data_IF_461853642729
#
_entry.id   IF_461853642729
#
_cell.length_a   1.000
_cell.length_b   1.000
_cell.length_c   1.000
_cell.angle_alpha   90.00
_cell.angle_beta   90.00
_cell.angle_gamma   90.00
#
_symmetry.space_group_name_H-M   'P 1'
#
loop_
_entity.id
_entity.type
_entity.pdbx_description
1 polymer ?
2 non-polymer ?
3 water ?
#
# COMPACT_ATOMS: atom_id res chain seq x y z
N UNK A 2 -14.00 16.01 -10.51
CA UNK A 2 -14.31 15.27 -9.25
C UNK A 2 -14.49 16.18 -8.06
N UNK A 3 -15.50 15.89 -7.25
CA UNK A 3 -15.77 16.69 -6.07
C UNK A 3 -14.73 16.42 -4.98
N UNK A 4 -14.69 17.31 -3.98
CA UNK A 4 -13.76 17.14 -2.88
C UNK A 4 -14.06 15.86 -2.11
N UNK A 5 -15.35 15.54 -1.93
CA UNK A 5 -15.72 14.32 -1.22
C UNK A 5 -15.42 13.07 -2.03
N UNK A 6 -15.43 13.17 -3.36
CA UNK A 6 -15.09 12.02 -4.18
C UNK A 6 -13.66 11.57 -3.94
N UNK A 7 -12.73 12.52 -3.79
CA UNK A 7 -11.34 12.14 -3.53
C UNK A 7 -11.21 11.43 -2.19
N UNK A 8 -11.92 11.91 -1.16
CA UNK A 8 -11.85 11.25 0.13
C UNK A 8 -12.21 9.77 0.03
N UNK A 9 -13.15 9.43 -0.86
CA UNK A 9 -13.45 8.03 -1.13
C UNK A 9 -12.31 7.34 -1.85
N UNK A 10 -11.47 8.09 -2.57
CA UNK A 10 -10.33 7.49 -3.26
C UNK A 10 -9.17 7.24 -2.30
N UNK A 11 -8.81 8.24 -1.51
CA UNK A 11 -7.72 8.06 -0.54
C UNK A 11 -8.05 7.01 0.50
N UNK A 12 -9.33 6.74 0.75
CA UNK A 12 -9.73 5.71 1.70
C UNK A 12 -9.89 4.34 1.07
N UNK A 13 -10.14 4.28 -0.24
CA UNK A 13 -10.21 3.01 -0.96
C UNK A 13 -8.87 2.61 -1.58
N UNK A 14 -8.05 3.58 -1.97
CA UNK A 14 -6.68 3.31 -2.40
C UNK A 14 -5.78 2.91 -1.23
N UNK A 15 -6.24 3.13 0.00
CA UNK A 15 -5.54 2.68 1.20
C UNK A 15 -5.85 1.20 1.41
N UNK A 16 -5.62 0.70 2.63
CA UNK A 16 -5.58 -0.73 2.91
C UNK A 16 -6.64 -1.48 2.12
N UNK A 17 -6.18 -2.44 1.32
CA UNK A 17 -7.07 -3.31 0.54
C UNK A 17 -6.88 -4.75 0.96
N UNK A 18 -5.63 -5.22 0.91
CA UNK A 18 -5.34 -6.60 1.33
C UNK A 18 -4.53 -6.64 2.62
N UNK A 19 -3.73 -5.59 2.88
CA UNK A 19 -2.95 -5.54 4.11
C UNK A 19 -3.86 -5.49 5.32
N UNK A 20 -5.13 -5.12 5.14
CA UNK A 20 -6.09 -5.18 6.23
C UNK A 20 -6.17 -6.58 6.82
N UNK A 21 -6.05 -7.60 5.97
CA UNK A 21 -6.04 -8.98 6.44
C UNK A 21 -4.72 -9.36 7.09
N UNK A 22 -3.62 -8.73 6.71
CA UNK A 22 -2.30 -9.07 7.20
C UNK A 22 -1.91 -8.31 8.47
N UNK A 23 -2.60 -7.22 8.79
CA UNK A 23 -2.25 -6.46 9.98
C UNK A 23 -2.32 -7.29 11.25
N UNK A 24 -3.37 -8.09 11.49
CA UNK A 24 -3.37 -8.92 12.70
C UNK A 24 -2.14 -9.81 12.80
N UNK A 25 -1.69 -10.35 11.68
CA UNK A 25 -0.45 -11.14 11.66
C UNK A 25 0.73 -10.28 12.10
N UNK A 26 0.74 -9.00 11.69
CA UNK A 26 1.84 -8.12 12.05
C UNK A 26 1.92 -7.88 13.54
N UNK A 27 0.77 -7.66 14.20
CA UNK A 27 0.79 -7.39 15.63
C UNK A 27 1.39 -8.55 16.41
N UNK A 28 1.15 -9.78 15.96
CA UNK A 28 1.73 -10.94 16.63
C UNK A 28 3.26 -10.88 16.64
N UNK A 29 3.85 -10.13 15.72
CA UNK A 29 5.29 -9.93 15.70
C UNK A 29 5.73 -8.69 16.45
N UNK A 30 4.84 -7.70 16.61
CA UNK A 30 5.16 -6.46 17.29
C UNK A 30 4.60 -6.38 18.70
N UNK A 31 3.49 -7.06 18.97
CA UNK A 31 2.76 -6.86 20.20
C UNK A 31 1.70 -5.78 20.04
N UNK A 32 0.69 -5.85 20.91
CA UNK A 32 -0.42 -4.92 20.79
C UNK A 32 0.02 -3.47 21.04
N UNK A 33 0.92 -3.26 22.00
CA UNK A 33 1.36 -1.91 22.31
C UNK A 33 2.12 -1.30 21.13
N UNK A 34 3.21 -1.95 20.71
CA UNK A 34 3.98 -1.44 19.59
C UNK A 34 3.17 -1.38 18.31
N UNK A 35 2.21 -2.30 18.15
CA UNK A 35 1.37 -2.31 16.97
C UNK A 35 0.52 -1.06 16.86
N UNK A 36 -0.10 -0.66 17.96
CA UNK A 36 -0.93 0.55 17.95
C UNK A 36 -0.06 1.78 17.69
N UNK A 37 1.09 1.85 18.35
CA UNK A 37 1.94 3.04 18.21
C UNK A 37 2.44 3.20 16.78
N UNK A 38 2.85 2.11 16.13
CA UNK A 38 3.38 2.21 14.78
C UNK A 38 2.33 2.70 13.80
N UNK A 39 1.10 2.20 13.90
CA UNK A 39 0.05 2.66 13.00
C UNK A 39 -0.19 4.15 13.18
N UNK A 40 -0.26 4.62 14.43
CA UNK A 40 -0.36 6.06 14.67
C UNK A 40 0.89 6.77 14.20
N UNK A 41 2.07 6.19 14.46
CA UNK A 41 3.31 6.83 14.08
C UNK A 41 3.42 6.98 12.56
N UNK A 42 3.23 5.87 11.84
CA UNK A 42 3.29 5.93 10.38
C UNK A 42 2.02 6.52 9.78
N UNK A 43 0.90 6.43 10.48
CA UNK A 43 -0.30 7.11 10.00
C UNK A 43 -0.12 8.60 9.90
N UNK A 44 0.54 9.20 10.90
CA UNK A 44 0.82 10.63 10.83
C UNK A 44 1.93 10.93 9.83
N UNK A 45 2.99 10.13 9.84
CA UNK A 45 4.05 10.31 8.85
C UNK A 45 3.54 10.06 7.44
N UNK A 46 2.72 9.01 7.26
CA UNK A 46 2.13 8.78 5.96
C UNK A 46 1.23 9.92 5.52
N UNK A 47 0.47 10.49 6.45
CA UNK A 47 -0.34 11.66 6.15
C UNK A 47 0.52 12.91 5.97
N UNK A 48 1.68 12.97 6.62
CA UNK A 48 2.58 14.11 6.45
C UNK A 48 3.24 14.12 5.09
N UNK A 49 3.65 12.95 4.58
CA UNK A 49 4.27 12.88 3.27
C UNK A 49 3.29 13.18 2.15
N UNK A 50 2.01 12.85 2.32
CA UNK A 50 1.01 13.25 1.35
C UNK A 50 0.93 14.77 1.23
N UNK A 51 1.12 15.49 2.35
CA UNK A 51 1.21 16.93 2.28
C UNK A 51 2.43 17.37 1.48
N UNK A 52 3.56 16.69 1.67
CA UNK A 52 4.75 17.00 0.89
C UNK A 52 4.51 16.80 -0.60
N UNK A 53 3.84 15.69 -0.98
CA UNK A 53 3.45 15.49 -2.36
C UNK A 53 2.42 16.49 -2.83
N UNK A 54 1.65 17.09 -1.91
CA UNK A 54 0.63 18.07 -2.27
C UNK A 54 1.23 19.43 -2.58
N UNK A 55 2.14 19.91 -1.73
CA UNK A 55 2.77 21.20 -2.01
C UNK A 55 3.64 21.12 -3.26
N UNK A 56 4.30 19.98 -3.48
CA UNK A 56 5.11 19.82 -4.68
C UNK A 56 4.25 19.90 -5.94
N UNK A 57 3.10 19.24 -5.93
CA UNK A 57 2.22 19.27 -7.10
C UNK A 57 1.72 20.69 -7.36
N UNK A 58 1.31 21.40 -6.31
CA UNK A 58 0.83 22.77 -6.47
C UNK A 58 1.96 23.65 -7.03
N UNK A 59 3.18 23.47 -6.52
CA UNK A 59 4.31 24.24 -7.03
C UNK A 59 4.54 23.95 -8.52
N UNK A 60 4.48 22.67 -8.90
CA UNK A 60 4.73 22.30 -10.28
C UNK A 60 3.69 22.92 -11.21
N UNK A 61 2.40 22.75 -10.88
CA UNK A 61 1.35 23.25 -11.76
C UNK A 61 1.41 24.77 -11.87
N UNK A 62 1.62 25.46 -10.75
CA UNK A 62 1.65 26.92 -10.79
C UNK A 62 2.80 27.42 -11.64
N UNK A 63 3.99 26.82 -11.49
CA UNK A 63 5.12 27.21 -12.33
C UNK A 63 4.83 26.94 -13.79
N UNK A 64 4.21 25.80 -14.11
CA UNK A 64 3.89 25.43 -15.47
C UNK A 64 2.73 26.21 -16.04
N UNK A 65 1.73 26.54 -15.22
CA UNK A 65 0.61 27.34 -15.72
C UNK A 65 1.06 28.75 -16.10
N UNK A 66 1.95 29.35 -15.31
CA UNK A 66 2.44 30.69 -15.61
C UNK A 66 3.26 30.74 -16.90
N UNK A 67 3.69 29.61 -17.41
CA UNK A 67 4.49 29.57 -18.64
C UNK A 67 3.82 28.70 -19.70
N UNK A 73 -3.32 21.14 -21.01
CA UNK A 73 -2.87 20.19 -19.99
C UNK A 73 -4.03 19.36 -19.49
N UNK A 74 -3.85 18.04 -19.43
CA UNK A 74 -4.91 17.12 -19.05
C UNK A 74 -4.54 16.19 -17.90
N UNK A 75 -3.29 15.72 -17.82
CA UNK A 75 -2.89 14.74 -16.82
C UNK A 75 -1.49 15.06 -16.33
N UNK A 76 -1.26 14.86 -15.03
CA UNK A 76 0.05 15.00 -14.41
C UNK A 76 0.29 13.77 -13.55
N UNK A 77 1.57 13.40 -13.39
CA UNK A 77 1.94 12.26 -12.58
C UNK A 77 3.23 12.58 -11.84
N UNK A 78 3.61 11.68 -10.93
CA UNK A 78 4.75 11.96 -10.05
C UNK A 78 6.06 12.02 -10.84
N UNK A 79 6.25 11.14 -11.82
CA UNK A 79 7.49 11.12 -12.59
C UNK A 79 7.64 12.37 -13.45
N UNK A 80 6.58 13.17 -13.60
CA UNK A 80 6.65 14.43 -14.31
C UNK A 80 6.80 15.64 -13.39
N UNK A 81 6.23 15.59 -12.19
CA UNK A 81 6.43 16.68 -11.23
C UNK A 81 7.89 16.79 -10.86
N UNK A 82 8.56 15.66 -10.63
CA UNK A 82 9.99 15.69 -10.34
C UNK A 82 10.78 16.27 -11.51
N UNK A 83 10.37 15.95 -12.73
CA UNK A 83 11.08 16.46 -13.91
C UNK A 83 11.07 17.98 -13.94
N UNK A 84 9.90 18.58 -13.72
CA UNK A 84 9.80 20.02 -13.78
C UNK A 84 10.56 20.73 -12.68
N UNK A 85 10.60 20.14 -11.48
CA UNK A 85 11.20 20.78 -10.32
C UNK A 85 12.68 20.45 -10.17
N UNK A 86 13.07 19.20 -10.38
CA UNK A 86 14.41 18.74 -10.08
C UNK A 86 15.16 18.15 -11.26
N UNK A 87 14.68 18.34 -12.48
CA UNK A 87 15.37 17.85 -13.66
C UNK A 87 15.00 16.41 -13.99
N UNK A 88 15.53 15.95 -15.12
CA UNK A 88 15.19 14.61 -15.61
C UNK A 88 15.86 13.50 -14.80
N UNK A 89 16.92 13.82 -14.06
CA UNK A 89 17.56 12.79 -13.24
C UNK A 89 16.61 12.23 -12.20
N UNK A 90 15.82 13.09 -11.57
CA UNK A 90 14.82 12.62 -10.62
C UNK A 90 13.64 11.97 -11.33
N UNK A 91 13.37 12.37 -12.58
CA UNK A 91 12.30 11.74 -13.35
C UNK A 91 12.57 10.25 -13.53
N UNK A 92 13.81 9.90 -13.89
CA UNK A 92 14.18 8.49 -13.97
C UNK A 92 14.13 7.83 -12.61
N UNK A 93 14.59 8.53 -11.57
CA UNK A 93 14.56 7.98 -10.23
C UNK A 93 13.14 7.69 -9.78
N UNK A 94 12.24 8.66 -9.93
CA UNK A 94 10.85 8.46 -9.53
C UNK A 94 10.13 7.44 -10.39
N UNK A 95 10.42 7.43 -11.70
CA UNK A 95 9.73 6.51 -12.60
C UNK A 95 10.08 5.06 -12.28
N UNK A 96 11.36 4.77 -12.04
CA UNK A 96 11.77 3.40 -11.79
C UNK A 96 11.18 2.90 -10.48
N UNK A 97 11.31 3.70 -9.41
CA UNK A 97 10.81 3.26 -8.12
C UNK A 97 9.30 3.09 -8.12
N UNK A 98 8.57 3.99 -8.79
CA UNK A 98 7.12 3.85 -8.86
C UNK A 98 6.72 2.60 -9.65
N UNK A 99 7.31 2.42 -10.83
CA UNK A 99 6.98 1.25 -11.65
C UNK A 99 7.40 -0.05 -10.97
N UNK A 100 8.53 -0.05 -10.27
CA UNK A 100 8.94 -1.25 -9.53
C UNK A 100 8.00 -1.55 -8.38
N UNK A 101 7.48 -0.52 -7.71
CA UNK A 101 6.50 -0.70 -6.66
C UNK A 101 5.14 -1.15 -7.18
N UNK A 102 4.75 -0.71 -8.37
CA UNK A 102 3.52 -1.17 -9.01
C UNK A 102 3.61 -2.60 -9.50
N UNK A 103 4.77 -3.03 -9.98
CA UNK A 103 4.93 -4.42 -10.39
C UNK A 103 4.76 -5.36 -9.20
N UNK A 104 5.46 -5.08 -8.10
CA UNK A 104 5.32 -5.88 -6.90
C UNK A 104 4.02 -5.58 -6.18
N UNK A 105 3.60 -4.32 -6.15
CA UNK A 105 2.33 -3.99 -5.55
C UNK A 105 1.17 -4.68 -6.25
N UNK A 106 1.26 -4.80 -7.57
CA UNK A 106 0.24 -5.55 -8.32
C UNK A 106 0.35 -7.05 -8.06
N UNK A 107 1.57 -7.55 -7.85
CA UNK A 107 1.75 -8.97 -7.54
C UNK A 107 1.07 -9.30 -6.22
N UNK A 108 1.20 -8.42 -5.23
CA UNK A 108 0.61 -8.67 -3.92
C UNK A 108 -0.90 -8.88 -4.05
N UNK A 109 -1.54 -8.07 -4.90
CA UNK A 109 -2.98 -8.23 -5.11
C UNK A 109 -3.29 -9.61 -5.69
N UNK A 110 -2.50 -10.07 -6.67
CA UNK A 110 -2.73 -11.40 -7.23
C UNK A 110 -2.53 -12.48 -6.19
N UNK A 111 -1.50 -12.34 -5.35
CA UNK A 111 -1.29 -13.31 -4.27
C UNK A 111 -2.45 -13.27 -3.29
N UNK A 112 -2.90 -12.06 -2.94
CA UNK A 112 -4.01 -11.94 -2.00
C UNK A 112 -5.29 -12.51 -2.57
N UNK A 113 -5.58 -12.25 -3.85
CA UNK A 113 -6.80 -12.79 -4.46
C UNK A 113 -6.79 -14.31 -4.42
N UNK A 114 -5.67 -14.93 -4.80
CA UNK A 114 -5.58 -16.38 -4.75
C UNK A 114 -5.68 -16.89 -3.32
N UNK A 115 -5.10 -16.17 -2.36
CA UNK A 115 -5.17 -16.60 -0.97
C UNK A 115 -6.60 -16.53 -0.44
N UNK A 116 -7.29 -15.42 -0.69
CA UNK A 116 -8.63 -15.23 -0.13
C UNK A 116 -9.62 -16.24 -0.71
N UNK A 117 -9.57 -16.47 -2.03
CA UNK A 117 -10.53 -17.38 -2.65
C UNK A 117 -10.38 -18.78 -2.08
N UNK A 118 -9.17 -19.16 -1.69
CA UNK A 118 -8.96 -20.49 -1.12
C UNK A 118 -9.79 -20.71 0.13
N UNK A 119 -10.12 -19.63 0.84
CA UNK A 119 -10.81 -19.74 2.12
C UNK A 119 -12.33 -19.82 1.97
N UNK A 120 -12.86 -19.75 0.75
CA UNK A 120 -14.25 -20.09 0.51
C UNK A 120 -14.41 -21.33 -0.35
N UNK A 121 -13.39 -21.73 -1.11
CA UNK A 121 -13.42 -22.96 -1.90
C UNK A 121 -12.03 -23.58 -1.80
N UNK A 122 -11.85 -24.46 -0.82
CA UNK A 122 -10.55 -25.08 -0.56
C UNK A 122 -10.30 -26.31 -1.42
N UNK A 123 -11.24 -26.70 -2.27
CA UNK A 123 -11.05 -27.87 -3.13
C UNK A 123 -9.88 -27.70 -4.08
N UNK A 124 -9.45 -26.48 -4.36
CA UNK A 124 -8.29 -26.20 -5.19
C UNK A 124 -7.25 -25.48 -4.36
N UNK A 125 -5.99 -25.89 -4.51
CA UNK A 125 -4.92 -25.31 -3.71
C UNK A 125 -4.68 -23.86 -4.11
N UNK A 126 -4.01 -23.13 -3.22
CA UNK A 126 -3.80 -21.70 -3.42
C UNK A 126 -2.99 -21.42 -4.68
N UNK A 127 -1.97 -22.25 -4.96
CA UNK A 127 -1.18 -22.05 -6.17
C UNK A 127 -2.05 -22.18 -7.42
N UNK A 128 -2.93 -23.19 -7.44
CA UNK A 128 -3.84 -23.34 -8.58
C UNK A 128 -4.75 -22.12 -8.71
N UNK A 129 -5.24 -21.60 -7.59
CA UNK A 129 -6.06 -20.40 -7.64
C UNK A 129 -5.30 -19.23 -8.24
N UNK A 130 -3.98 -19.22 -8.10
CA UNK A 130 -3.18 -18.20 -8.78
C UNK A 130 -3.21 -18.36 -10.29
N UNK A 131 -3.34 -19.59 -10.80
CA UNK A 131 -3.54 -19.78 -12.23
C UNK A 131 -4.88 -19.22 -12.66
N UNK A 132 -5.95 -19.57 -11.95
CA UNK A 132 -7.29 -19.15 -12.34
C UNK A 132 -7.44 -17.65 -12.22
N UNK A 133 -7.01 -17.09 -11.08
CA UNK A 133 -7.09 -15.64 -10.91
C UNK A 133 -6.01 -14.91 -11.69
N UNK A 134 -4.89 -15.57 -11.98
CA UNK A 134 -3.90 -14.95 -12.84
C UNK A 134 -4.46 -14.63 -14.21
N UNK A 135 -5.18 -15.58 -14.80
CA UNK A 135 -5.86 -15.33 -16.07
C UNK A 135 -6.95 -14.28 -15.90
N UNK A 136 -7.72 -14.36 -14.82
CA UNK A 136 -8.75 -13.36 -14.54
C UNK A 136 -8.15 -12.00 -14.19
N UNK A 137 -6.87 -11.95 -13.82
CA UNK A 137 -6.16 -10.70 -13.64
C UNK A 137 -5.35 -10.29 -14.86
N UNK A 138 -5.04 -11.24 -15.74
CA UNK A 138 -4.37 -10.94 -17.00
C UNK A 138 -5.33 -10.41 -18.05
N UNK A 139 -6.63 -10.54 -17.85
CA UNK A 139 -7.62 -9.94 -18.75
C UNK A 139 -7.70 -8.44 -18.57
N UNK A 140 -7.04 -7.88 -17.56
CA UNK A 140 -6.97 -6.43 -17.42
C UNK A 140 -6.35 -5.76 -18.63
N UNK A 141 -5.54 -6.50 -19.41
CA UNK A 141 -4.98 -5.95 -20.63
C UNK A 141 -6.05 -5.62 -21.65
N UNK A 142 -7.25 -6.19 -21.51
CA UNK A 142 -8.35 -5.98 -22.44
C UNK A 142 -9.25 -4.82 -22.03
N UNK A 143 -8.75 -3.92 -21.21
CA UNK A 143 -9.48 -2.74 -20.78
C UNK A 143 -8.60 -1.53 -21.05
N UNK A 144 -9.10 -0.50 -21.75
CA UNK A 144 -8.21 0.64 -22.08
C UNK A 144 -7.58 1.30 -20.86
N UNK A 145 -8.35 1.48 -19.78
CA UNK A 145 -7.83 2.12 -18.58
C UNK A 145 -8.86 2.10 -17.47
N UNK A 146 -8.41 2.22 -16.22
CA UNK A 146 -9.30 2.32 -15.07
C UNK A 146 -9.37 3.72 -14.48
N UNK A 147 -8.50 4.64 -14.88
CA UNK A 147 -8.55 5.99 -14.33
C UNK A 147 -9.91 6.63 -14.56
N UNK A 148 -10.59 6.27 -15.66
CA UNK A 148 -11.89 6.84 -15.96
C UNK A 148 -12.98 6.35 -15.02
N UNK A 149 -12.72 5.30 -14.24
CA UNK A 149 -13.69 4.76 -13.30
C UNK A 149 -13.20 4.90 -11.86
N UNK A 150 -12.61 6.05 -11.54
CA UNK A 150 -12.13 6.31 -10.19
C UNK A 150 -13.20 6.98 -9.35
N UNK A 151 -14.38 7.21 -9.93
CA UNK A 151 -15.49 7.80 -9.19
C UNK A 151 -16.33 6.74 -8.49
N UNK A 152 -16.11 5.45 -8.76
CA UNK A 152 -16.79 4.37 -8.07
C UNK A 152 -16.07 3.93 -6.81
N UNK A 153 -15.15 4.75 -6.30
CA UNK A 153 -14.37 4.38 -5.13
C UNK A 153 -15.23 4.21 -3.88
N UNK A 154 -16.45 4.76 -3.86
CA UNK A 154 -17.31 4.60 -2.70
C UNK A 154 -17.60 3.13 -2.43
N UNK A 155 -17.67 2.31 -3.48
CA UNK A 155 -17.84 0.87 -3.28
C UNK A 155 -16.64 0.28 -2.56
N UNK A 156 -15.43 0.63 -2.98
CA UNK A 156 -14.25 0.07 -2.35
C UNK A 156 -14.19 0.38 -0.88
N UNK A 157 -14.61 1.57 -0.48
CA UNK A 157 -14.67 1.90 0.93
C UNK A 157 -15.64 0.99 1.67
N UNK A 158 -16.80 0.71 1.06
CA UNK A 158 -17.77 -0.18 1.68
C UNK A 158 -17.20 -1.59 1.82
N UNK A 159 -16.52 -2.09 0.78
CA UNK A 159 -15.96 -3.42 0.85
C UNK A 159 -14.90 -3.50 1.95
N UNK A 160 -14.06 -2.48 2.06
CA UNK A 160 -13.05 -2.48 3.12
C UNK A 160 -13.69 -2.22 4.48
N UNK A 161 -14.71 -1.37 4.53
CA UNK A 161 -15.36 -1.05 5.80
C UNK A 161 -16.00 -2.27 6.41
N UNK A 162 -16.71 -3.07 5.60
CA UNK A 162 -17.37 -4.26 6.12
C UNK A 162 -16.35 -5.27 6.62
N UNK A 163 -15.28 -5.51 5.85
CA UNK A 163 -14.29 -6.50 6.24
C UNK A 163 -13.60 -6.12 7.54
N UNK A 164 -13.24 -4.85 7.70
CA UNK A 164 -12.58 -4.42 8.92
C UNK A 164 -13.49 -4.60 10.13
N UNK A 165 -14.77 -4.27 9.98
CA UNK A 165 -15.70 -4.39 11.11
C UNK A 165 -16.07 -5.84 11.37
N UNK A 166 -16.02 -6.71 10.35
CA UNK A 166 -16.21 -8.13 10.58
C UNK A 166 -15.05 -8.72 11.39
N UNK A 167 -13.82 -8.35 11.04
CA UNK A 167 -12.67 -8.95 11.70
C UNK A 167 -12.68 -8.66 13.20
N UNK A 168 -13.00 -7.42 13.57
CA UNK A 168 -13.03 -7.08 14.99
C UNK A 168 -14.25 -7.68 15.68
N UNK A 169 -15.42 -7.59 15.06
CA UNK A 169 -16.63 -8.12 15.68
C UNK A 169 -16.57 -9.64 15.76
N UNK A 170 -16.14 -10.29 14.68
CA UNK A 170 -16.03 -11.74 14.69
C UNK A 170 -15.03 -12.22 15.72
N UNK A 171 -13.89 -11.54 15.84
CA UNK A 171 -12.88 -11.93 16.83
C UNK A 171 -13.43 -11.77 18.24
N UNK A 172 -14.11 -10.65 18.51
CA UNK A 172 -14.67 -10.44 19.84
C UNK A 172 -15.71 -11.49 20.19
N UNK A 173 -16.59 -11.83 19.25
CA UNK A 173 -17.57 -12.88 19.49
C UNK A 173 -16.90 -14.24 19.64
N UNK A 174 -15.85 -14.51 18.88
CA UNK A 174 -15.15 -15.78 19.00
C UNK A 174 -14.57 -15.95 20.39
N UNK A 175 -13.92 -14.91 20.91
CA UNK A 175 -13.37 -14.96 22.26
C UNK A 175 -12.08 -15.76 22.33
N UNK A 176 -11.16 -15.32 23.17
CA UNK A 176 -9.91 -16.05 23.35
C UNK A 176 -10.14 -17.26 24.25
N UNK A 177 -9.13 -18.14 24.30
CA UNK A 177 -9.20 -19.37 25.07
C UNK A 177 -7.91 -19.54 25.86
N UNK A 178 -7.82 -20.68 26.56
CA UNK A 178 -6.64 -20.95 27.37
C UNK A 178 -5.38 -21.05 26.51
N UNK A 179 -5.48 -21.70 25.34
CA UNK A 179 -4.31 -21.88 24.49
C UNK A 179 -3.79 -20.55 23.94
N UNK A 180 -4.58 -19.49 24.00
CA UNK A 180 -4.16 -18.21 23.43
C UNK A 180 -3.07 -17.60 24.30
N UNK A 181 -1.99 -17.19 23.67
CA UNK A 181 -0.88 -16.54 24.36
C UNK A 181 -0.41 -15.35 23.53
N UNK A 182 0.18 -14.36 24.21
CA UNK A 182 0.70 -13.15 23.59
C UNK A 182 2.15 -12.95 24.03
N UNK A 183 3.07 -13.49 23.24
CA UNK A 183 4.49 -13.40 23.57
C UNK A 183 5.11 -12.06 23.18
N UNK A 184 4.42 -11.26 22.38
CA UNK A 184 4.93 -9.96 22.01
C UNK A 184 6.18 -10.04 21.16
N UNK A 185 7.11 -9.09 21.34
CA UNK A 185 8.31 -9.06 20.50
C UNK A 185 9.32 -10.14 20.86
N UNK A 186 9.10 -11.36 20.36
CA UNK A 186 10.00 -12.46 20.68
C UNK A 186 11.39 -12.23 20.10
N UNK A 187 11.48 -11.78 18.85
CA UNK A 187 12.76 -11.62 18.18
C UNK A 187 12.75 -10.34 17.36
N UNK A 188 13.95 -9.80 17.12
CA UNK A 188 14.07 -8.58 16.33
C UNK A 188 13.73 -8.82 14.87
N UNK A 189 14.05 -10.00 14.34
CA UNK A 189 13.73 -10.29 12.95
C UNK A 189 12.23 -10.19 12.71
N UNK A 190 11.44 -10.77 13.62
CA UNK A 190 9.99 -10.68 13.51
C UNK A 190 9.49 -9.27 13.79
N UNK A 191 10.07 -8.63 14.82
CA UNK A 191 9.58 -7.31 15.23
C UNK A 191 9.68 -6.32 14.08
N UNK A 192 10.87 -6.20 13.47
CA UNK A 192 11.04 -5.26 12.38
C UNK A 192 10.28 -5.68 11.12
N UNK A 193 10.06 -6.97 10.94
CA UNK A 193 9.23 -7.41 9.81
C UNK A 193 7.80 -6.90 9.97
N UNK A 194 7.27 -6.96 11.19
CA UNK A 194 5.93 -6.43 11.42
C UNK A 194 5.87 -4.93 11.24
N UNK A 195 6.87 -4.21 11.76
CA UNK A 195 6.91 -2.76 11.62
C UNK A 195 6.96 -2.35 10.16
N UNK A 196 7.54 -3.18 9.30
CA UNK A 196 7.58 -2.88 7.87
C UNK A 196 6.22 -3.07 7.22
N UNK A 197 5.42 -4.02 7.71
CA UNK A 197 4.06 -4.14 7.19
C UNK A 197 3.23 -2.90 7.47
N UNK A 198 3.40 -2.30 8.64
CA UNK A 198 2.70 -1.06 8.96
C UNK A 198 3.25 0.08 8.10
N UNK A 199 4.56 0.11 7.86
CA UNK A 199 5.13 1.10 6.96
C UNK A 199 4.57 0.93 5.55
N UNK A 200 4.47 -0.32 5.09
CA UNK A 200 3.88 -0.57 3.77
C UNK A 200 2.42 -0.15 3.74
N UNK A 201 1.73 -0.22 4.88
CA UNK A 201 0.31 0.09 4.91
C UNK A 201 0.02 1.53 4.53
N UNK A 202 0.82 2.47 5.05
CA UNK A 202 0.51 3.89 4.97
C UNK A 202 1.51 4.60 4.06
N UNK A 203 1.11 5.78 3.59
CA UNK A 203 2.02 6.65 2.86
C UNK A 203 1.42 7.35 1.66
N UNK A 204 0.46 6.71 0.99
CA UNK A 204 -0.14 7.31 -0.19
C UNK A 204 -0.11 6.39 -1.40
N UNK A 205 0.86 5.48 -1.43
CA UNK A 205 0.97 4.48 -2.50
C UNK A 205 1.27 5.12 -3.85
N UNK A 206 1.91 6.29 -3.82
CA UNK A 206 2.53 6.88 -5.02
C UNK A 206 1.51 7.44 -6.01
N UNK A 207 0.23 7.24 -5.76
CA UNK A 207 -0.81 7.71 -6.68
C UNK A 207 -1.55 8.87 -6.04
N UNK A 208 -0.91 9.51 -5.06
CA UNK A 208 -1.47 10.68 -4.40
C UNK A 208 -1.46 11.92 -5.29
N UNK A 209 -0.60 11.96 -6.31
CA UNK A 209 -0.51 13.11 -7.20
C UNK A 209 -1.57 13.09 -8.31
N UNK A 210 -2.04 11.91 -8.71
CA UNK A 210 -3.08 11.81 -9.72
C UNK A 210 -4.45 12.19 -9.16
N UNK A 211 -4.69 11.92 -7.89
CA UNK A 211 -5.98 12.26 -7.28
C UNK A 211 -6.19 13.76 -7.26
N UNK A 212 -5.14 14.51 -6.91
CA UNK A 212 -5.30 15.96 -6.75
C UNK A 212 -5.68 16.65 -8.05
N UNK A 213 -5.22 16.12 -9.18
CA UNK A 213 -5.47 16.75 -10.48
C UNK A 213 -6.93 16.67 -10.90
N UNK A 214 -7.74 15.86 -10.22
CA UNK A 214 -9.15 15.73 -10.53
C UNK A 214 -10.05 16.67 -9.74
N UNK A 215 -9.50 17.41 -8.77
CA UNK A 215 -10.30 18.28 -7.94
C UNK A 215 -10.64 19.58 -8.67
N UNK A 216 -11.71 20.23 -8.23
CA UNK A 216 -11.95 21.62 -8.61
C UNK A 216 -10.92 22.53 -7.94
N UNK A 217 -10.38 22.11 -6.80
CA UNK A 217 -9.47 22.95 -6.00
C UNK A 217 -8.47 22.04 -5.32
N UNK A 218 -7.37 21.70 -6.00
CA UNK A 218 -6.41 20.73 -5.43
C UNK A 218 -5.73 21.23 -4.16
N UNK A 219 -5.83 22.52 -3.83
CA UNK A 219 -5.06 23.06 -2.71
C UNK A 219 -5.41 22.36 -1.41
N UNK A 220 -6.69 22.11 -1.16
CA UNK A 220 -7.15 21.57 0.12
C UNK A 220 -7.05 20.05 0.20
N UNK A 221 -6.25 19.40 -0.65
CA UNK A 221 -6.08 17.96 -0.53
C UNK A 221 -5.38 17.59 0.77
N UNK A 222 -4.38 18.38 1.18
CA UNK A 222 -3.60 18.03 2.37
C UNK A 222 -4.49 17.80 3.57
N UNK A 223 -5.59 18.55 3.70
CA UNK A 223 -6.53 18.33 4.78
C UNK A 223 -7.40 17.11 4.54
N UNK A 224 -7.77 16.86 3.28
CA UNK A 224 -8.63 15.71 2.97
C UNK A 224 -7.91 14.40 3.29
N UNK A 225 -6.63 14.28 2.94
CA UNK A 225 -5.92 13.04 3.20
C UNK A 225 -5.85 12.75 4.69
N UNK A 226 -5.61 13.79 5.51
CA UNK A 226 -5.53 13.58 6.95
C UNK A 226 -6.83 12.99 7.48
N UNK A 227 -7.97 13.50 7.01
CA UNK A 227 -9.26 12.90 7.38
C UNK A 227 -9.40 11.51 6.78
N UNK A 228 -8.82 11.28 5.59
CA UNK A 228 -8.84 9.96 4.99
C UNK A 228 -7.97 8.97 5.75
N UNK A 229 -6.84 9.42 6.29
CA UNK A 229 -6.00 8.55 7.10
C UNK A 229 -6.59 8.30 8.48
N UNK A 230 -7.34 9.26 9.02
CA UNK A 230 -8.00 9.05 10.30
C UNK A 230 -9.05 7.96 10.19
N UNK A 231 -9.81 7.94 9.09
CA UNK A 231 -10.77 6.87 8.88
C UNK A 231 -10.07 5.52 8.76
N UNK A 232 -8.95 5.48 8.05
CA UNK A 232 -8.23 4.22 7.89
C UNK A 232 -7.80 3.67 9.24
N UNK A 233 -7.30 4.54 10.13
CA UNK A 233 -6.95 4.09 11.46
C UNK A 233 -8.15 3.50 12.20
N UNK A 234 -9.35 4.01 11.90
CA UNK A 234 -10.55 3.39 12.47
C UNK A 234 -10.79 2.00 11.89
N UNK A 235 -10.27 1.73 10.68
CA UNK A 235 -10.43 0.42 10.08
C UNK A 235 -9.37 -0.56 10.57
N UNK A 236 -8.14 -0.08 10.78
CA UNK A 236 -7.01 -0.95 11.09
C UNK A 236 -6.79 -1.15 12.59
N UNK A 237 -6.90 -0.08 13.40
CA UNK A 237 -6.63 -0.23 14.82
C UNK A 237 -7.54 -1.24 15.49
N UNK A 238 -8.87 -1.20 15.30
CA UNK A 238 -9.73 -2.17 15.99
C UNK A 238 -9.72 -3.55 15.37
N UNK A 239 -9.59 -3.67 14.05
CA UNK A 239 -9.55 -4.99 13.43
C UNK A 239 -8.28 -5.74 13.81
N UNK A 240 -7.13 -5.07 13.70
CA UNK A 240 -5.87 -5.73 14.04
C UNK A 240 -5.74 -5.98 15.53
N UNK A 241 -6.15 -5.01 16.35
CA UNK A 241 -6.06 -5.18 17.79
C UNK A 241 -6.99 -6.30 18.28
N UNK A 242 -8.20 -6.36 17.73
CA UNK A 242 -9.17 -7.35 18.21
C UNK A 242 -8.79 -8.75 17.77
N UNK A 243 -8.37 -8.91 16.50
CA UNK A 243 -8.01 -10.24 16.01
C UNK A 243 -6.81 -10.78 16.78
N UNK A 244 -5.82 -9.93 17.04
CA UNK A 244 -4.67 -10.36 17.82
C UNK A 244 -5.08 -10.77 19.23
N UNK A 245 -5.98 -10.02 19.85
CA UNK A 245 -6.43 -10.34 21.19
C UNK A 245 -7.11 -11.71 21.22
N UNK A 246 -7.95 -11.99 20.22
CA UNK A 246 -8.70 -13.25 20.21
C UNK A 246 -7.79 -14.44 19.99
N UNK A 247 -6.82 -14.34 19.07
CA UNK A 247 -6.01 -15.48 18.67
C UNK A 247 -4.57 -15.40 19.14
N UNK A 248 -4.03 -14.22 19.41
CA UNK A 248 -2.70 -14.10 19.94
C UNK A 248 -1.65 -14.64 18.99
N UNK A 249 -0.70 -15.40 19.54
CA UNK A 249 0.45 -15.87 18.78
C UNK A 249 0.08 -16.86 17.70
N UNK A 250 -1.14 -17.40 17.71
CA UNK A 250 -1.54 -18.32 16.65
C UNK A 250 -1.49 -17.65 15.27
N UNK A 251 -1.54 -16.31 15.25
CA UNK A 251 -1.50 -15.61 13.98
C UNK A 251 -0.15 -15.71 13.29
N UNK A 252 0.91 -16.00 14.06
CA UNK A 252 2.25 -16.07 13.48
C UNK A 252 2.33 -17.06 12.33
N UNK A 253 1.63 -18.20 12.43
CA UNK A 253 1.61 -19.19 11.37
C UNK A 253 0.41 -19.03 10.44
N UNK A 254 -0.39 -17.97 10.63
CA UNK A 254 -1.57 -17.70 9.82
C UNK A 254 -1.53 -16.23 9.40
N UNK A 255 -0.94 -15.98 8.24
CA UNK A 255 -0.82 -14.61 7.74
C UNK A 255 -2.17 -13.98 7.45
N UNK A 256 -3.12 -14.74 6.91
CA UNK A 256 -4.43 -14.23 6.54
C UNK A 256 -5.37 -14.42 7.72
N UNK A 257 -5.94 -13.32 8.20
CA UNK A 257 -6.80 -13.38 9.39
C UNK A 257 -8.01 -14.25 9.16
N UNK A 258 -8.51 -14.31 7.92
CA UNK A 258 -9.69 -15.11 7.63
C UNK A 258 -9.47 -16.61 7.82
N UNK A 259 -8.21 -17.06 7.86
CA UNK A 259 -7.94 -18.47 8.08
C UNK A 259 -8.30 -18.91 9.49
N UNK A 260 -8.25 -17.99 10.45
CA UNK A 260 -8.51 -18.34 11.85
C UNK A 260 -9.97 -18.21 12.23
N UNK A 261 -10.67 -17.20 11.70
CA UNK A 261 -12.06 -17.01 12.05
C UNK A 261 -12.90 -18.18 11.55
N UNK A 262 -13.94 -18.57 12.28
CA UNK A 262 -14.73 -19.73 11.87
C UNK A 262 -15.42 -19.50 10.53
N UNK A 263 -15.54 -20.57 9.75
CA UNK A 263 -16.21 -20.49 8.45
C UNK A 263 -17.69 -20.20 8.66
N UNK A 264 -18.18 -19.17 7.98
CA UNK A 264 -19.57 -18.74 8.15
C UNK A 264 -19.98 -17.95 6.91
N UNK A 265 -21.30 -17.80 6.74
CA UNK A 265 -21.79 -17.00 5.63
C UNK A 265 -21.26 -15.59 5.65
N UNK A 266 -21.11 -15.00 6.84
CA UNK A 266 -20.51 -13.67 6.94
C UNK A 266 -19.06 -13.68 6.47
N UNK A 267 -18.31 -14.73 6.83
CA UNK A 267 -16.93 -14.83 6.39
C UNK A 267 -16.85 -14.96 4.87
N UNK A 268 -17.79 -15.70 4.26
CA UNK A 268 -17.83 -15.78 2.81
C UNK A 268 -18.00 -14.40 2.20
N UNK A 269 -18.85 -13.56 2.81
CA UNK A 269 -19.05 -12.21 2.30
C UNK A 269 -17.75 -11.42 2.34
N UNK A 270 -16.98 -11.59 3.42
CA UNK A 270 -15.71 -10.86 3.52
C UNK A 270 -14.80 -11.19 2.35
N UNK A 271 -14.71 -12.47 2.00
CA UNK A 271 -13.86 -12.87 0.88
C UNK A 271 -14.42 -12.33 -0.44
N UNK A 272 -15.73 -12.49 -0.65
CA UNK A 272 -16.33 -12.09 -1.93
C UNK A 272 -16.19 -10.59 -2.13
N UNK A 273 -16.53 -9.80 -1.11
CA UNK A 273 -16.36 -8.35 -1.22
C UNK A 273 -14.90 -7.97 -1.32
N UNK A 274 -14.03 -8.63 -0.54
CA UNK A 274 -12.61 -8.28 -0.58
C UNK A 274 -11.95 -8.70 -1.88
N UNK A 275 -12.41 -9.81 -2.46
CA UNK A 275 -11.84 -10.25 -3.74
C UNK A 275 -12.08 -9.21 -4.83
N UNK A 276 -13.30 -8.66 -4.87
CA UNK A 276 -13.61 -7.63 -5.86
C UNK A 276 -12.74 -6.40 -5.64
N UNK A 277 -12.59 -5.99 -4.38
CA UNK A 277 -11.78 -4.81 -4.09
C UNK A 277 -10.32 -4.99 -4.47
N UNK A 278 -9.79 -6.21 -4.39
CA UNK A 278 -8.41 -6.44 -4.76
C UNK A 278 -8.21 -6.58 -6.26
N UNK A 279 -9.19 -7.17 -6.96
CA UNK A 279 -9.10 -7.22 -8.42
C UNK A 279 -9.14 -5.82 -9.01
N UNK A 280 -10.04 -4.97 -8.51
CA UNK A 280 -10.07 -3.59 -8.97
C UNK A 280 -8.79 -2.87 -8.56
N UNK A 281 -8.32 -3.08 -7.33
CA UNK A 281 -7.04 -2.52 -6.91
C UNK A 281 -5.88 -3.06 -7.73
N UNK A 282 -6.00 -4.27 -8.27
CA UNK A 282 -5.02 -4.81 -9.20
C UNK A 282 -5.05 -4.10 -10.54
N UNK A 283 -6.22 -3.65 -11.00
CA UNK A 283 -6.32 -2.91 -12.23
C UNK A 283 -5.98 -1.43 -12.05
N UNK A 284 -5.93 -0.99 -10.79
CA UNK A 284 -5.49 0.35 -10.45
C UNK A 284 -3.99 0.45 -10.30
N UNK A 285 -3.32 -0.64 -9.92
CA UNK A 285 -1.86 -0.66 -9.78
C UNK A 285 -1.16 -1.22 -11.01
N UNK A 286 -1.92 -1.53 -12.07
CA UNK A 286 -1.33 -2.04 -13.30
C UNK A 286 -1.69 -1.19 -14.51
N UNK A 287 -2.76 -0.38 -14.44
CA UNK A 287 -3.10 0.49 -15.55
C UNK A 287 -2.04 1.56 -15.77
N UNK A 288 -1.26 1.98 -14.74
CA UNK A 288 -0.14 2.88 -15.02
C UNK A 288 1.03 2.14 -15.65
N UNK A 289 1.21 0.87 -15.27
CA UNK A 289 2.26 0.05 -15.87
C UNK A 289 2.02 -0.17 -17.35
N UNK A 290 0.78 -0.42 -17.76
CA UNK A 290 0.46 -0.61 -19.16
C UNK A 290 0.59 0.68 -19.97
N UNK A 291 0.66 1.83 -19.31
CA UNK A 291 0.85 3.11 -19.97
C UNK A 291 2.33 3.42 -20.19
N UNK A 292 3.16 3.22 -19.17
CA UNK A 292 4.60 3.39 -19.34
C UNK A 292 5.14 2.32 -20.27
N UNK A 293 4.66 1.08 -20.11
CA UNK A 293 5.16 -0.01 -20.94
C UNK A 293 4.87 0.23 -22.41
N UNK A 294 3.63 0.61 -22.74
CA UNK A 294 3.29 0.84 -24.14
C UNK A 294 4.08 2.02 -24.71
N UNK A 295 4.26 3.08 -23.91
CA UNK A 295 5.05 4.21 -24.38
C UNK A 295 6.49 3.80 -24.65
N UNK A 296 7.08 2.98 -23.78
CA UNK A 296 8.46 2.56 -23.97
C UNK A 296 8.62 1.78 -25.28
N UNK A 297 7.68 0.88 -25.57
CA UNK A 297 7.76 0.10 -26.81
C UNK A 297 7.24 0.88 -28.01
N UNK A 298 6.74 2.10 -27.80
CA UNK A 298 6.24 2.91 -28.90
C UNK A 298 4.74 2.78 -29.12
N UNK A 299 4.23 1.54 -29.10
CA UNK A 299 2.81 1.29 -29.31
C UNK A 299 1.97 2.19 -28.40
N UNK A 306 -7.19 -7.22 -29.83
CA UNK A 306 -6.91 -5.85 -30.23
C UNK A 306 -5.40 -5.65 -30.25
N UNK A 307 -4.91 -4.91 -31.26
CA UNK A 307 -3.47 -4.85 -31.50
C UNK A 307 -2.71 -4.37 -30.27
N UNK A 308 -3.31 -3.50 -29.46
CA UNK A 308 -2.64 -2.94 -28.28
C UNK A 308 -2.91 -3.77 -27.03
N UNK A 309 -4.17 -4.16 -26.81
CA UNK A 309 -4.56 -4.86 -25.60
C UNK A 309 -3.71 -6.11 -25.39
N UNK A 310 -3.63 -6.94 -26.43
CA UNK A 310 -2.84 -8.17 -26.32
C UNK A 310 -1.37 -7.85 -26.05
N UNK A 311 -0.88 -6.74 -26.62
CA UNK A 311 0.54 -6.40 -26.46
C UNK A 311 0.90 -6.05 -25.01
N UNK A 312 -0.10 -5.78 -24.16
CA UNK A 312 0.19 -5.45 -22.77
C UNK A 312 0.56 -6.69 -21.97
N UNK A 313 0.20 -7.88 -22.45
CA UNK A 313 0.37 -9.12 -21.72
C UNK A 313 1.80 -9.31 -21.22
N UNK A 314 2.83 -9.06 -22.05
CA UNK A 314 4.21 -9.21 -21.58
C UNK A 314 4.45 -8.68 -20.17
N UNK A 315 3.79 -7.58 -19.81
CA UNK A 315 3.93 -7.06 -18.45
C UNK A 315 3.34 -8.02 -17.44
N UNK A 316 2.26 -8.70 -17.81
CA UNK A 316 1.58 -9.60 -16.88
C UNK A 316 2.40 -10.85 -16.56
N UNK A 317 3.20 -11.33 -17.51
CA UNK A 317 3.94 -12.57 -17.33
C UNK A 317 4.79 -12.48 -16.07
N UNK A 318 5.54 -11.40 -15.85
CA UNK A 318 6.23 -11.26 -14.56
C UNK A 318 5.30 -11.34 -13.36
N UNK A 319 4.09 -10.79 -13.47
CA UNK A 319 3.16 -10.82 -12.35
C UNK A 319 2.77 -12.25 -12.01
N UNK A 320 2.49 -13.06 -13.03
CA UNK A 320 2.23 -14.47 -12.79
C UNK A 320 3.41 -15.15 -12.11
N UNK A 321 4.61 -14.98 -12.68
CA UNK A 321 5.77 -15.70 -12.18
C UNK A 321 6.06 -15.34 -10.73
N UNK A 322 6.10 -14.05 -10.42
CA UNK A 322 6.35 -13.63 -9.04
C UNK A 322 5.24 -14.09 -8.12
N UNK A 323 3.98 -13.99 -8.57
CA UNK A 323 2.85 -14.37 -7.74
C UNK A 323 2.86 -15.87 -7.45
N UNK A 324 3.37 -16.67 -8.37
CA UNK A 324 3.39 -18.11 -8.19
C UNK A 324 4.66 -18.59 -7.50
N UNK A 325 5.82 -18.05 -7.88
CA UNK A 325 7.06 -18.46 -7.24
C UNK A 325 7.12 -18.01 -5.79
N UNK A 326 6.56 -16.84 -5.48
CA UNK A 326 6.56 -16.30 -4.12
C UNK A 326 5.11 -15.98 -3.72
N UNK A 327 4.33 -17.00 -3.34
CA UNK A 327 2.96 -16.74 -2.89
C UNK A 327 2.91 -16.30 -1.43
N UNK A 328 4.05 -15.89 -0.87
CA UNK A 328 4.15 -15.57 0.55
C UNK A 328 3.30 -14.32 0.83
N UNK A 329 2.02 -14.57 1.12
CA UNK A 329 1.06 -13.47 1.28
C UNK A 329 1.50 -12.47 2.33
N UNK A 330 1.89 -12.96 3.51
CA UNK A 330 2.26 -12.09 4.59
C UNK A 330 3.64 -11.46 4.43
N UNK A 331 4.67 -12.29 4.41
CA UNK A 331 6.05 -11.74 4.36
C UNK A 331 6.32 -10.88 3.14
N UNK A 332 5.63 -11.09 2.03
CA UNK A 332 5.90 -10.28 0.84
C UNK A 332 5.54 -8.82 1.10
N UNK A 333 4.48 -8.56 1.88
CA UNK A 333 4.12 -7.18 2.18
C UNK A 333 5.30 -6.44 2.81
N UNK A 334 6.06 -7.12 3.66
CA UNK A 334 7.22 -6.48 4.27
C UNK A 334 8.38 -6.38 3.29
N UNK A 335 8.54 -7.38 2.42
CA UNK A 335 9.63 -7.34 1.45
C UNK A 335 9.46 -6.15 0.50
N UNK A 336 8.24 -5.90 0.04
CA UNK A 336 7.98 -4.72 -0.77
C UNK A 336 8.09 -3.45 0.08
N UNK A 337 7.61 -3.52 1.32
CA UNK A 337 7.56 -2.32 2.15
C UNK A 337 8.93 -1.73 2.43
N UNK A 338 9.88 -2.58 2.81
CA UNK A 338 11.18 -2.08 3.26
C UNK A 338 12.02 -1.58 2.10
N UNK A 339 11.96 -2.25 0.95
CA UNK A 339 12.85 -1.92 -0.16
C UNK A 339 12.26 -0.92 -1.15
N UNK A 340 10.94 -0.92 -1.34
CA UNK A 340 10.32 -0.10 -2.36
C UNK A 340 9.45 1.00 -1.78
N UNK A 341 8.50 0.67 -0.91
CA UNK A 341 7.64 1.70 -0.33
C UNK A 341 8.43 2.66 0.53
N UNK A 342 9.45 2.18 1.23
CA UNK A 342 10.28 3.04 2.06
C UNK A 342 11.05 4.06 1.23
N UNK A 343 11.28 3.80 -0.05
CA UNK A 343 11.97 4.72 -0.93
C UNK A 343 11.06 5.37 -1.95
N UNK A 344 9.85 4.85 -2.14
CA UNK A 344 8.93 5.38 -3.14
C UNK A 344 7.86 6.30 -2.57
N UNK A 345 7.50 6.13 -1.29
CA UNK A 345 6.38 6.84 -0.70
C UNK A 345 6.81 7.67 0.51
N UNK A 346 8.02 7.46 1.02
CA UNK A 346 8.47 8.19 2.20
C UNK A 346 9.71 9.03 1.92
N UNK A 347 10.75 8.42 1.35
CA UNK A 347 12.04 9.11 1.26
C UNK A 347 12.12 10.02 0.04
N UNK A 348 11.63 9.59 -1.12
CA UNK A 348 11.75 10.41 -2.32
C UNK A 348 10.82 11.61 -2.20
N UNK A 349 9.53 11.42 -1.89
CA UNK A 349 8.67 12.57 -1.59
C UNK A 349 9.26 13.54 -0.58
N UNK A 350 10.10 13.07 0.34
CA UNK A 350 10.73 13.92 1.34
C UNK A 350 12.00 14.57 0.85
N UNK A 351 12.86 13.85 0.12
CA UNK A 351 14.05 14.46 -0.45
C UNK A 351 13.68 15.52 -1.48
N UNK A 352 12.69 15.23 -2.33
CA UNK A 352 12.33 16.16 -3.39
C UNK A 352 11.88 17.49 -2.80
N UNK A 353 11.08 17.46 -1.74
CA UNK A 353 10.63 18.69 -1.10
C UNK A 353 11.82 19.50 -0.58
N UNK A 354 12.80 18.82 0.03
CA UNK A 354 13.97 19.52 0.54
C UNK A 354 14.82 20.10 -0.59
N UNK A 355 15.03 19.34 -1.67
CA UNK A 355 15.87 19.81 -2.76
C UNK A 355 15.22 20.98 -3.50
N UNK A 356 13.92 20.88 -3.79
CA UNK A 356 13.27 21.91 -4.59
C UNK A 356 13.28 23.27 -3.89
N UNK A 357 13.07 23.30 -2.58
CA UNK A 357 13.02 24.54 -1.82
C UNK A 357 14.36 24.93 -1.22
N UNK A 358 15.42 24.19 -1.53
CA UNK A 358 16.73 24.54 -0.99
C UNK A 358 17.18 25.93 -1.40
N UNK A 359 17.08 26.35 -2.67
CA UNK A 359 17.47 27.72 -3.02
C UNK A 359 16.61 28.74 -2.29
N UNK A 360 17.23 29.85 -1.89
CA UNK A 360 16.48 30.89 -1.21
C UNK A 360 15.37 31.49 -2.08
N UNK A 361 15.60 31.85 -3.33
CA UNK A 361 14.50 32.42 -4.14
C UNK A 361 13.31 31.49 -4.26
N UNK A 362 13.55 30.19 -4.42
CA UNK A 362 12.45 29.24 -4.52
C UNK A 362 11.68 29.17 -3.21
N UNK A 363 12.40 29.16 -2.08
CA UNK A 363 11.75 29.05 -0.78
C UNK A 363 10.93 30.30 -0.46
N UNK A 364 11.52 31.47 -0.65
CA UNK A 364 10.81 32.71 -0.36
C UNK A 364 9.62 32.89 -1.30
N UNK A 365 9.79 32.58 -2.57
CA UNK A 365 8.75 32.73 -3.57
C UNK A 365 7.87 31.49 -3.70
N UNK A 366 7.83 30.65 -2.66
CA UNK A 366 7.02 29.44 -2.71
C UNK A 366 5.54 29.79 -2.90
N UNK A 367 4.85 29.00 -3.71
CA UNK A 367 3.44 29.26 -3.99
C UNK A 367 2.61 29.14 -2.72
N UNK A 368 2.86 28.11 -1.91
CA UNK A 368 2.12 27.87 -0.68
C UNK A 368 3.09 27.91 0.49
N UNK A 369 2.75 28.68 1.52
CA UNK A 369 3.62 28.83 2.68
C UNK A 369 3.61 27.57 3.53
N UNK A 370 4.66 27.34 4.31
CA UNK A 370 4.69 26.17 5.19
C UNK A 370 3.73 26.34 6.36
N UNK A 371 3.39 25.27 7.06
CA UNK A 371 2.45 25.38 8.17
C UNK A 371 3.03 26.21 9.30
N UNK A 372 2.16 27.00 9.95
CA UNK A 372 2.58 27.77 11.11
C UNK A 372 2.79 26.88 12.33
N UNK A 373 1.95 25.86 12.50
CA UNK A 373 2.07 24.98 13.66
C UNK A 373 3.39 24.23 13.63
N UNK A 374 3.80 23.73 12.45
CA UNK A 374 5.05 22.99 12.36
C UNK A 374 6.24 23.86 12.70
N UNK A 375 6.17 25.16 12.41
CA UNK A 375 7.25 26.07 12.68
C UNK A 375 7.94 26.62 11.45
N UNK A 376 7.22 26.82 10.36
CA UNK A 376 7.83 27.40 9.18
C UNK A 376 8.79 26.43 8.50
N UNK A 377 9.68 27.01 7.69
CA UNK A 377 10.62 26.20 6.93
C UNK A 377 11.56 25.43 7.86
N UNK A 378 11.95 26.03 8.98
CA UNK A 378 12.83 25.36 9.93
C UNK A 378 12.18 24.07 10.44
N UNK A 379 10.89 24.14 10.79
CA UNK A 379 10.19 22.95 11.23
C UNK A 379 10.03 21.93 10.12
N UNK A 380 9.68 22.41 8.91
CA UNK A 380 9.44 21.49 7.81
C UNK A 380 10.70 20.72 7.44
N UNK A 381 11.84 21.41 7.37
CA UNK A 381 13.09 20.73 7.03
C UNK A 381 13.53 19.78 8.13
N UNK A 382 13.31 20.15 9.39
CA UNK A 382 13.65 19.26 10.49
C UNK A 382 12.80 17.99 10.43
N UNK A 383 11.50 18.13 10.16
CA UNK A 383 10.64 16.95 10.06
C UNK A 383 11.04 16.10 8.86
N UNK A 384 11.30 16.75 7.72
CA UNK A 384 11.70 16.01 6.53
C UNK A 384 13.00 15.25 6.75
N UNK A 385 13.96 15.86 7.45
CA UNK A 385 15.20 15.15 7.77
C UNK A 385 14.89 13.93 8.63
N UNK A 386 14.00 14.08 9.60
CA UNK A 386 13.62 12.94 10.44
C UNK A 386 12.97 11.84 9.62
N UNK A 387 12.11 12.21 8.67
CA UNK A 387 11.44 11.21 7.85
C UNK A 387 12.46 10.40 7.06
N UNK A 388 13.43 11.09 6.45
CA UNK A 388 14.46 10.40 5.68
C UNK A 388 15.33 9.54 6.59
N UNK A 389 15.76 10.10 7.72
CA UNK A 389 16.63 9.36 8.62
C UNK A 389 15.92 8.16 9.22
N UNK A 390 14.69 8.36 9.70
CA UNK A 390 13.98 7.27 10.36
C UNK A 390 13.67 6.15 9.38
N UNK A 391 13.09 6.49 8.23
CA UNK A 391 12.71 5.46 7.26
C UNK A 391 13.94 4.79 6.67
N UNK A 392 15.00 5.55 6.40
CA UNK A 392 16.20 4.95 5.81
C UNK A 392 16.82 3.93 6.74
N UNK A 393 16.90 4.23 8.03
CA UNK A 393 17.54 3.33 8.97
C UNK A 393 16.57 2.25 9.42
N UNK A 394 15.38 2.64 9.89
CA UNK A 394 14.43 1.68 10.40
C UNK A 394 13.61 1.07 9.27
N UNK A 395 13.09 1.91 8.38
CA UNK A 395 12.25 1.43 7.29
C UNK A 395 12.99 0.57 6.29
N UNK A 396 14.21 0.97 5.93
CA UNK A 396 14.99 0.25 4.93
C UNK A 396 16.15 -0.52 5.54
N UNK A 397 16.87 0.07 6.48
CA UNK A 397 18.02 -0.60 7.07
C UNK A 397 17.63 -1.81 7.89
N UNK A 398 16.94 -1.58 9.01
CA UNK A 398 16.52 -2.69 9.86
C UNK A 398 15.36 -3.44 9.22
N UNK A 399 14.39 -2.70 8.66
CA UNK A 399 13.25 -3.35 8.04
C UNK A 399 13.63 -4.20 6.85
N UNK A 400 14.56 -3.72 6.01
CA UNK A 400 14.96 -4.51 4.85
C UNK A 400 15.64 -5.80 5.24
N UNK A 401 16.58 -5.74 6.18
CA UNK A 401 17.29 -6.94 6.62
C UNK A 401 16.34 -7.91 7.30
N UNK A 402 15.53 -7.40 8.24
CA UNK A 402 14.60 -8.27 8.96
C UNK A 402 13.57 -8.87 8.00
N UNK A 403 13.08 -8.07 7.06
CA UNK A 403 12.11 -8.58 6.09
C UNK A 403 12.74 -9.64 5.19
N UNK A 404 13.97 -9.39 4.72
CA UNK A 404 14.61 -10.33 3.82
C UNK A 404 14.94 -11.64 4.51
N UNK A 405 15.57 -11.58 5.69
CA UNK A 405 15.88 -12.80 6.41
C UNK A 405 14.62 -13.55 6.80
N UNK A 406 13.52 -12.83 7.06
CA UNK A 406 12.24 -13.48 7.27
C UNK A 406 11.64 -13.98 5.96
N UNK A 407 11.90 -13.28 4.85
CA UNK A 407 11.37 -13.71 3.56
C UNK A 407 12.05 -14.99 3.10
N UNK A 408 13.37 -15.06 3.18
CA UNK A 408 14.09 -16.27 2.77
C UNK A 408 13.68 -17.45 3.64
N UNK A 409 13.42 -17.20 4.92
CA UNK A 409 12.97 -18.28 5.81
C UNK A 409 11.74 -18.98 5.25
N UNK A 410 10.89 -18.25 4.52
CA UNK A 410 9.75 -18.88 3.88
C UNK A 410 10.18 -19.91 2.84
N UNK A 411 11.25 -19.60 2.11
CA UNK A 411 11.73 -20.54 1.09
C UNK A 411 12.12 -21.87 1.74
N UNK A 412 12.85 -21.82 2.85
CA UNK A 412 13.21 -23.04 3.54
C UNK A 412 11.97 -23.74 4.10
N UNK A 413 11.03 -22.97 4.64
CA UNK A 413 9.86 -23.57 5.29
C UNK A 413 8.89 -24.17 4.27
N UNK A 414 8.62 -23.46 3.17
CA UNK A 414 7.62 -23.87 2.21
C UNK A 414 8.17 -24.21 0.83
N UNK A 415 9.40 -23.79 0.52
CA UNK A 415 10.01 -24.15 -0.74
C UNK A 415 9.60 -23.24 -1.88
N UNK A 416 10.40 -23.27 -2.94
CA UNK A 416 10.10 -22.50 -4.14
C UNK A 416 8.91 -23.09 -4.87
N UNK A 417 8.07 -22.22 -5.42
CA UNK A 417 6.84 -22.64 -6.09
C UNK A 417 5.97 -23.52 -5.19
N UNK A 418 5.84 -23.12 -3.92
CA UNK A 418 5.09 -23.94 -2.97
C UNK A 418 3.66 -24.14 -3.44
N UNK A 419 3.14 -25.35 -3.27
CA UNK A 419 1.79 -25.66 -3.70
C UNK A 419 0.76 -24.83 -2.94
N UNK A 420 1.02 -24.58 -1.66
CA UNK A 420 0.04 -23.92 -0.81
C UNK A 420 0.77 -23.32 0.39
N UNK A 421 0.43 -22.07 0.73
CA UNK A 421 1.14 -21.35 1.76
C UNK A 421 0.32 -21.28 3.04
N UNK A 422 0.91 -21.75 4.15
CA UNK A 422 0.32 -21.62 5.48
C UNK A 422 -1.10 -22.18 5.54
N UNK A 423 -1.37 -23.22 4.77
CA UNK A 423 -2.64 -23.92 4.91
C UNK A 423 -2.45 -25.19 5.74
N UNK A 424 -3.53 -25.71 6.34
CA UNK A 424 -3.43 -26.93 7.17
C UNK A 424 -2.74 -28.08 6.45
#
# INVERSE_FOLDING_TARGET
MGSVYDAWFSCASNQVAQVLLTLPYSFSQLGMMSGILFQLFYGLMGSWTAYLISVLYVEYRTRKEREKFDFRNHVIQWFEVLDGLLGKHWRNLGLIFNCTFLLFGSVIQLIACASNIYYINDKLDKRTWTYIFGACCATTVFIPSFHNYRIWSFLGLAMTTYTSWYLTIASLLHGQAEDVKHSGPTTMVLYFTGATNILYTFGGHAVTVEIMHAMWKPQKFKAIYLLATIYVLTLTLPSASAVYWAFGDKLLTHSNALSLLPKTGFRDTAVILMLIHQFITFGFASTPLYFVWEKLIGVHETKSMFKRAMARLPVVVPIWFLAIIFPFFGPINSAVGSLLVSFTVYIIPALAHMLTFAPAPSRENAVERPPRVVGGWMGTYCINIFVVVWVFVVGFGFGGWASMVNFVRQIDTFGLFTKCYQCPPHKPGENLYFQ
#
